data_IF_024387084135
#
_entry.id   IF_024387084135
#
_cell.length_a   1.000
_cell.length_b   1.000
_cell.length_c   1.000
_cell.angle_alpha   90.00
_cell.angle_beta   90.00
_cell.angle_gamma   90.00
#
_symmetry.space_group_name_H-M   'P 1'
#
loop_
_entity.id
_entity.type
_entity.pdbx_description
1 polymer ?
#
# COMPACT_ATOMS: atom_id res chain seq x y z
N UNK A 1 49.07 6.16 -3.20
CA UNK A 1 47.95 5.42 -2.87
C UNK A 1 47.17 5.91 -4.17
N UNK A 2 46.96 4.52 -5.07
CA UNK A 2 45.99 5.40 -6.24
C UNK A 2 44.62 5.18 -5.64
N UNK A 3 43.80 6.52 -6.73
CA UNK A 3 42.55 6.00 -6.75
C UNK A 3 41.97 5.44 -7.83
N UNK A 4 41.15 4.68 -8.35
CA UNK A 4 41.29 4.39 -9.81
C UNK A 4 39.70 5.27 -9.99
N UNK A 5 40.45 5.85 -11.32
CA UNK A 5 38.82 6.92 -12.18
C UNK A 5 38.88 5.43 -13.33
N UNK A 6 37.40 5.32 -13.06
CA UNK A 6 36.78 4.55 -14.14
C UNK A 6 36.78 5.76 -15.47
N UNK A 7 37.72 5.26 -16.26
CA UNK A 7 37.68 6.53 -17.61
C UNK A 7 36.68 5.49 -18.78
N UNK A 8 35.40 6.39 -18.69
CA UNK A 8 34.64 5.53 -19.91
C UNK A 8 35.05 6.44 -21.48
N UNK A 9 34.61 5.36 -21.96
CA UNK A 9 35.48 5.97 -23.58
C UNK A 9 34.84 7.10 -23.93
N UNK A 10 35.48 7.82 -25.29
CA UNK A 10 34.93 8.89 -26.06
C UNK A 10 34.47 8.33 -27.01
N UNK A 11 33.02 7.58 -27.08
CA UNK A 11 32.15 7.70 -28.56
C UNK A 11 30.91 8.11 -28.10
N UNK A 12 30.38 9.06 -28.45
CA UNK A 12 29.18 9.86 -29.36
C UNK A 12 27.88 9.67 -29.02
N UNK A 13 27.58 8.99 -27.72
CA UNK A 13 26.46 9.12 -27.30
C UNK A 13 26.25 9.95 -26.13
N UNK A 14 25.55 11.32 -25.95
CA UNK A 14 24.74 12.60 -24.78
C UNK A 14 23.97 11.34 -23.54
N UNK A 15 24.37 11.01 -22.87
CA UNK A 15 23.97 10.56 -21.90
C UNK A 15 24.10 11.67 -20.61
N UNK A 16 23.39 12.82 -20.84
CA UNK A 16 22.76 13.51 -19.65
C UNK A 16 21.30 13.51 -19.71
N UNK A 17 20.93 12.55 -18.70
CA UNK A 17 20.16 12.73 -17.31
C UNK A 17 19.86 11.33 -16.36
N UNK A 18 20.81 10.82 -16.07
CA UNK A 18 20.97 9.92 -15.32
C UNK A 18 20.78 10.72 -13.52
N UNK A 19 20.96 11.95 -13.43
CA UNK A 19 20.52 12.09 -12.47
C UNK A 19 19.77 13.31 -12.17
N UNK A 20 19.00 13.25 -10.98
CA UNK A 20 17.89 14.25 -10.46
C UNK A 20 18.85 15.41 -9.80
N UNK A 21 19.44 15.82 -10.67
CA UNK A 21 20.66 17.30 -10.28
C UNK A 21 19.09 18.36 -10.67
N UNK A 22 18.44 18.40 -9.81
CA UNK A 22 17.69 19.92 -9.48
C UNK A 22 18.19 21.04 -10.69
N UNK A 23 18.09 21.31 -11.29
CA UNK A 23 18.51 22.70 -11.78
C UNK A 23 17.55 23.65 -11.21
N UNK A 24 18.75 24.41 -10.38
CA UNK A 24 18.24 25.85 -9.93
C UNK A 24 18.11 26.56 -10.83
N UNK A 25 17.37 27.46 -11.20
CA UNK A 25 17.45 28.49 -11.97
C UNK A 25 16.79 28.43 -13.09
N UNK A 26 15.84 28.05 -14.11
CA UNK A 26 15.80 28.32 -15.02
C UNK A 26 14.20 27.67 -15.47
N UNK A 27 13.11 28.27 -15.74
CA UNK A 27 11.46 27.90 -16.22
C UNK A 27 12.04 26.71 -17.26
N UNK A 28 11.87 25.69 -16.78
CA UNK A 28 12.26 24.45 -17.99
C UNK A 28 10.75 24.79 -18.88
N UNK A 29 11.02 25.08 -20.06
CA UNK A 29 9.56 24.99 -21.06
C UNK A 29 9.01 23.67 -21.30
N UNK A 30 7.71 24.08 -21.04
CA UNK A 30 6.52 22.32 -20.75
C UNK A 30 7.48 21.02 -21.55
N UNK A 31 8.22 21.76 -22.83
CA UNK A 31 9.04 20.38 -23.26
C UNK A 31 10.34 20.04 -22.37
N UNK A 32 11.14 20.28 -21.75
CA UNK A 32 11.92 20.03 -21.05
C UNK A 32 11.65 19.66 -19.42
N UNK A 33 10.23 19.47 -19.10
CA UNK A 33 9.96 18.53 -17.93
C UNK A 33 9.42 17.01 -18.39
N UNK A 34 9.95 16.22 -17.57
CA UNK A 34 9.63 14.87 -18.27
C UNK A 34 8.04 14.57 -18.15
N UNK A 35 8.02 13.23 -19.26
CA UNK A 35 6.60 13.28 -19.47
C UNK A 35 5.61 12.81 -18.30
N UNK A 36 6.26 11.79 -16.99
CA UNK A 36 5.37 12.35 -15.96
C UNK A 36 4.81 13.28 -15.12
N UNK A 37 6.03 14.02 -15.09
CA UNK A 37 5.52 15.85 -14.41
C UNK A 37 4.13 16.23 -15.39
N UNK A 38 4.15 16.16 -16.80
CA UNK A 38 3.21 17.07 -17.40
C UNK A 38 1.96 15.88 -17.60
N UNK A 39 1.68 14.63 -17.46
CA UNK A 39 0.82 13.67 -17.15
C UNK A 39 -0.24 14.17 -16.01
N UNK A 40 1.20 14.04 -14.76
CA UNK A 40 0.59 14.76 -13.55
C UNK A 40 -0.24 15.90 -13.27
N UNK A 41 0.54 16.79 -14.02
CA UNK A 41 -0.12 18.39 -13.97
C UNK A 41 -1.34 18.04 -14.62
N UNK A 42 -1.32 17.15 -15.64
CA UNK A 42 -2.57 17.54 -16.54
C UNK A 42 -3.80 16.95 -15.56
N UNK A 43 -3.13 15.88 -15.12
CA UNK A 43 -4.35 14.83 -14.52
C UNK A 43 -4.97 15.67 -13.40
N UNK A 44 -4.10 16.83 -12.52
CA UNK A 44 -4.33 17.70 -11.73
C UNK A 44 -5.31 19.31 -12.04
N UNK A 45 -4.60 19.55 -13.27
CA UNK A 45 -5.28 20.44 -13.91
C UNK A 45 -7.22 19.91 -13.88
N UNK A 46 -7.60 18.95 -14.45
CA UNK A 46 -8.50 18.07 -15.18
C UNK A 46 -9.42 17.98 -13.83
N UNK A 47 -8.91 17.60 -12.83
CA UNK A 47 -9.46 17.31 -11.65
C UNK A 47 -10.60 18.78 -10.86
N UNK A 48 -9.39 19.58 -10.95
CA UNK A 48 -9.36 20.83 -10.71
C UNK A 48 -10.51 21.33 -11.36
N UNK A 49 -10.14 21.59 -12.67
CA UNK A 49 -11.75 21.68 -13.75
C UNK A 49 -12.66 21.17 -13.69
N UNK A 50 -12.89 19.77 -13.11
CA UNK A 50 -14.15 19.18 -12.73
C UNK A 50 -14.88 19.54 -11.72
N UNK A 51 -14.14 19.32 -10.51
CA UNK A 51 -14.41 20.65 -9.56
C UNK A 51 -15.14 22.08 -9.77
N UNK A 52 -14.67 22.73 -10.74
CA UNK A 52 -15.27 23.93 -10.74
C UNK A 52 -16.08 24.36 -11.73
N UNK A 53 -15.93 23.12 -12.65
CA UNK A 53 -17.06 23.56 -13.94
C UNK A 53 -18.04 22.19 -13.76
N UNK A 54 -17.86 21.54 -12.46
CA UNK A 54 -19.77 20.88 -11.86
C UNK A 54 -20.10 21.74 -12.13
N UNK A 55 -21.53 22.29 -12.87
CA UNK A 55 -22.66 22.91 -13.28
C UNK A 55 -23.49 22.25 -12.57
N UNK A 56 -24.37 22.42 -11.76
CA UNK A 56 -25.26 22.26 -10.80
C UNK A 56 -26.44 21.55 -11.67
N UNK A 57 -26.36 20.25 -11.61
CA UNK A 57 -27.61 19.47 -12.66
C UNK A 57 -28.99 19.80 -12.19
N UNK A 58 -30.07 20.74 -13.42
CA UNK A 58 -31.59 20.44 -12.49
C UNK A 58 -31.52 19.71 -12.74
N UNK A 59 -32.55 19.46 -11.90
CA UNK A 59 -33.23 18.15 -11.05
C UNK A 59 -34.19 17.41 -12.86
N UNK A 60 -34.45 18.66 -13.44
CA UNK A 60 -34.92 17.99 -14.74
C UNK A 60 -34.27 17.53 -15.57
N UNK A 61 -32.87 17.48 -15.60
CA UNK A 61 -31.98 16.89 -15.96
C UNK A 61 -31.26 15.61 -15.69
N UNK A 62 -31.92 15.34 -14.24
CA UNK A 62 -31.31 14.09 -13.76
C UNK A 62 -32.44 13.07 -14.20
N UNK A 63 -33.47 13.82 -14.02
CA UNK A 63 -34.83 13.14 -13.99
C UNK A 63 -35.03 12.59 -16.05
N UNK A 64 -34.42 12.95 -16.85
CA UNK A 64 -34.15 12.84 -18.51
C UNK A 64 -33.62 11.72 -18.44
N UNK A 65 -32.61 12.04 -18.34
CA UNK A 65 -31.33 11.10 -17.58
C UNK A 65 -31.54 9.53 -17.36
N UNK A 66 -32.54 9.72 -16.26
CA UNK A 66 -32.38 8.43 -15.51
C UNK A 66 -33.90 7.55 -16.46
N UNK A 67 -34.62 8.47 -17.16
CA UNK A 67 -35.45 7.67 -18.43
C UNK A 67 -34.87 7.13 -19.62
N UNK A 68 -33.83 8.13 -20.08
CA UNK A 68 -32.80 7.42 -20.98
C UNK A 68 -32.02 6.10 -20.63
N UNK A 69 -31.14 6.07 -19.71
CA UNK A 69 -30.45 5.17 -19.20
C UNK A 69 -31.75 3.72 -19.03
N UNK A 70 -32.96 3.53 -18.63
CA UNK A 70 -34.09 2.85 -18.49
C UNK A 70 -33.91 2.57 -19.97
N UNK A 71 -34.27 3.31 -20.63
CA UNK A 71 -34.15 2.42 -22.03
C UNK A 71 -33.40 2.38 -23.18
N UNK A 72 -31.77 2.60 -22.88
CA UNK A 72 -30.84 1.98 -23.20
C UNK A 72 -30.32 1.44 -22.04
N UNK A 73 -30.87 0.04 -21.84
CA UNK A 73 -30.41 -1.24 -20.80
C UNK A 73 -28.92 -1.87 -21.97
N UNK A 74 -27.93 -1.18 -20.99
CA UNK A 74 -26.87 -1.62 -21.51
C UNK A 74 -26.55 -3.25 -21.33
N UNK A 75 -26.46 -3.85 -22.37
CA UNK A 75 -26.20 -5.26 -22.76
C UNK A 75 -24.64 -5.50 -21.81
N UNK A 76 -24.74 -6.18 -20.44
CA UNK A 76 -23.46 -6.40 -19.94
C UNK A 76 -22.04 -6.75 -20.88
N UNK A 77 -21.46 -5.53 -20.78
CA UNK A 77 -19.61 -6.16 -21.29
C UNK A 77 -19.39 -6.60 -19.40
N UNK A 78 -18.85 -7.73 -20.10
CA UNK A 78 -17.79 -8.48 -18.73
C UNK A 78 -16.13 -7.55 -18.46
N UNK A 79 -16.58 -6.22 -17.88
CA UNK A 79 -15.49 -5.68 -17.87
C UNK A 79 -14.73 -5.97 -16.06
N UNK A 80 -13.98 -7.01 -16.14
CA UNK A 80 -13.99 -7.37 -14.63
C UNK A 80 -12.77 -6.18 -14.21
N UNK A 81 -13.62 -5.70 -13.10
CA UNK A 81 -12.94 -4.88 -12.26
C UNK A 81 -13.06 -5.94 -11.17
N UNK A 82 -11.85 -6.09 -10.51
CA UNK A 82 -11.96 -7.19 -9.35
C UNK A 82 -12.37 -6.36 -8.02
N UNK A 83 -13.81 -5.89 -7.67
CA UNK A 83 -14.35 -5.51 -6.59
C UNK A 83 -14.59 -7.33 -5.82
N UNK A 84 -13.35 -7.25 -5.13
CA UNK A 84 -13.73 -8.53 -3.86
C UNK A 84 -14.71 -8.41 -2.92
N UNK A 85 -15.49 -8.52 -3.46
CA UNK A 85 -16.89 -8.41 -2.38
C UNK A 85 -16.36 -9.56 -1.50
N UNK A 86 -17.18 -9.27 -0.33
CA UNK A 86 -17.27 -10.10 0.72
C UNK A 86 -17.66 -11.62 0.72
N UNK A 87 -16.74 -12.29 0.72
CA UNK A 87 -17.34 -13.33 0.56
C UNK A 87 -17.63 -14.17 2.45
N UNK A 88 -18.44 -13.48 2.89
CA UNK A 88 -18.73 -14.65 4.27
C UNK A 88 -18.45 -15.85 4.18
N UNK A 89 -16.94 -16.17 3.99
CA UNK A 89 -16.50 -17.80 4.52
C UNK A 89 -16.98 -17.32 6.01
N UNK A 90 -17.25 -18.32 6.52
CA UNK A 90 -17.13 -18.50 8.00
C UNK A 90 -15.82 -19.17 8.40
N UNK A 91 -14.45 -18.50 7.30
CA UNK A 91 -13.43 -19.11 7.88
C UNK A 91 -13.30 -18.19 8.99
N UNK A 92 -12.78 -18.43 9.92
CA UNK A 92 -12.18 -18.14 11.01
C UNK A 92 -11.26 -16.85 10.84
N UNK A 93 -10.77 -15.61 10.75
CA UNK A 93 -9.72 -15.15 10.34
C UNK A 93 -8.98 -15.07 10.84
N UNK A 94 -7.66 -15.91 10.67
CA UNK A 94 -6.57 -16.44 10.90
C UNK A 94 -5.24 -15.91 10.26
N UNK A 95 -4.35 -15.39 11.85
CA UNK A 95 -3.55 -14.69 10.93
C UNK A 95 -2.45 -16.06 10.50
N UNK A 96 -2.58 -16.08 9.35
CA UNK A 96 -1.32 -17.06 8.91
C UNK A 96 -0.59 -15.90 7.50
N UNK A 97 0.75 -17.33 7.44
CA UNK A 97 1.67 -17.34 6.51
C UNK A 97 1.11 -16.48 4.76
N UNK A 98 0.09 -17.29 4.49
CA UNK A 98 -0.41 -16.90 3.29
C UNK A 98 -1.21 -15.60 3.07
N UNK A 99 -2.18 -15.56 4.26
CA UNK A 99 -2.80 -14.32 4.41
C UNK A 99 -1.58 -12.37 4.47
N UNK A 100 -0.53 -13.01 5.12
CA UNK A 100 0.57 -11.76 5.54
C UNK A 100 0.91 -11.91 4.31
N UNK A 101 1.16 -12.82 2.96
CA UNK A 101 2.38 -12.67 1.85
C UNK A 101 1.26 -12.13 0.81
N UNK A 102 -0.13 -12.41 0.96
CA UNK A 102 -1.02 -11.62 0.24
C UNK A 102 -1.33 -10.36 0.40
N UNK A 103 -1.50 -10.57 1.80
CA UNK A 103 -1.45 -8.72 2.43
C UNK A 103 -0.54 -7.94 1.77
N UNK A 104 0.63 -7.96 1.72
CA UNK A 104 1.60 -7.49 1.51
C UNK A 104 2.47 -8.01 1.05
N UNK A 105 1.78 -8.34 -0.54
CA UNK A 105 1.99 -8.74 -1.63
C UNK A 105 3.74 -8.68 -1.79
N UNK A 106 4.37 -9.94 -1.21
CA UNK A 106 5.57 -10.53 -1.08
C UNK A 106 5.83 -12.15 -1.63
N UNK A 107 6.98 -12.51 -2.15
CA UNK A 107 6.91 -13.89 -2.14
C UNK A 107 7.71 -14.50 -1.47
N UNK A 108 8.77 -14.28 -0.77
CA UNK A 108 9.29 -14.42 0.17
C UNK A 108 9.01 -13.50 1.57
N UNK A 109 9.01 -14.46 3.29
CA UNK A 109 8.18 -14.38 3.94
C UNK A 109 9.53 -13.14 4.75
N UNK A 110 11.18 -13.59 4.28
CA UNK A 110 11.66 -12.34 4.44
C UNK A 110 12.40 -11.40 4.57
N UNK A 111 11.20 -11.11 3.04
CA UNK A 111 11.46 -9.56 2.67
C UNK A 111 10.76 -8.33 3.84
N UNK A 112 9.27 -9.54 4.65
CA UNK A 112 8.84 -8.35 5.06
C UNK A 112 9.98 -7.84 6.33
N UNK A 113 9.35 -6.57 6.76
CA UNK A 113 9.66 -5.53 8.04
C UNK A 113 8.98 -4.76 8.52
N UNK A 114 7.86 -4.15 8.01
CA UNK A 114 6.85 -3.23 8.43
C UNK A 114 5.39 -4.17 7.90
N UNK A 115 4.33 -4.82 9.04
CA UNK A 115 3.76 -5.39 8.99
C UNK A 115 2.16 -4.30 9.54
N UNK A 116 1.06 -4.51 8.84
CA UNK A 116 0.30 -3.47 9.07
C UNK A 116 -0.90 -4.38 8.95
N UNK A 117 -1.63 -5.22 9.67
CA UNK A 117 -2.85 -5.86 9.86
C UNK A 117 -3.91 -4.88 10.53
N UNK A 118 -4.46 -3.57 10.92
CA UNK A 118 -5.05 -3.31 11.42
C UNK A 118 -6.06 -3.25 11.39
N UNK A 119 -7.06 -3.11 11.93
CA UNK A 119 -8.56 -3.43 11.69
C UNK A 119 -9.21 -4.96 10.63
N UNK A 120 -8.97 -5.90 10.87
CA UNK A 120 -8.48 -7.12 10.10
C UNK A 120 -9.73 -7.93 10.82
N UNK A 121 -10.30 -7.78 12.19
CA UNK A 121 -10.92 -8.67 13.04
C UNK A 121 -10.32 -10.09 13.28
N UNK A 122 -8.60 -10.00 13.39
CA UNK A 122 -8.03 -11.41 13.15
C UNK A 122 -8.40 -11.63 14.78
N UNK A 123 -8.79 -13.34 14.61
CA UNK A 123 -9.17 -13.69 16.43
C UNK A 123 -8.26 -14.72 17.21
N UNK A 124 -7.01 -15.50 15.76
CA UNK A 124 -6.15 -16.34 16.01
C UNK A 124 -5.17 -16.06 14.96
N UNK A 125 -3.80 -17.26 15.32
CA UNK A 125 -3.02 -16.69 14.33
C UNK A 125 -1.88 -18.30 14.45
N UNK A 126 -1.52 -18.44 13.59
CA UNK A 126 -0.61 -19.73 13.20
C UNK A 126 0.78 -19.37 13.51
N UNK A 127 1.39 -19.89 14.87
CA UNK A 127 2.59 -19.52 15.58
C UNK A 127 3.68 -20.12 14.56
N UNK A 128 3.21 -21.20 14.06
CA UNK A 128 4.54 -21.46 13.27
C UNK A 128 4.82 -21.11 12.00
N UNK A 129 3.98 -20.06 11.35
CA UNK A 129 3.98 -19.32 10.25
C UNK A 129 5.25 -18.07 10.49
N UNK A 130 4.36 -17.95 11.73
CA UNK A 130 5.06 -16.30 11.88
C UNK A 130 6.39 -16.55 12.43
N UNK A 131 7.46 -17.68 12.61
CA UNK A 131 8.75 -18.04 12.74
C UNK A 131 9.29 -17.66 11.42
N UNK A 132 8.42 -17.60 9.92
CA UNK A 132 9.31 -17.52 8.88
C UNK A 132 9.64 -16.00 8.86
N UNK A 133 8.94 -15.52 9.27
CA UNK A 133 8.76 -13.56 8.78
C UNK A 133 10.05 -13.30 9.68
N UNK A 134 11.30 -13.70 9.56
CA UNK A 134 12.21 -13.09 10.51
C UNK A 134 12.90 -11.14 10.60
N UNK A 135 12.86 -10.96 9.66
CA UNK A 135 13.30 -9.40 9.62
C UNK A 135 11.61 -8.13 9.91
N UNK A 136 10.70 -8.91 10.62
CA UNK A 136 9.39 -7.88 11.03
C UNK A 136 10.11 -6.82 12.07
N UNK A 137 10.04 -5.49 12.22
CA UNK A 137 10.97 -4.80 13.20
C UNK A 137 9.71 -4.03 13.52
N UNK A 138 8.71 -3.67 12.54
CA UNK A 138 7.14 -2.84 13.22
C UNK A 138 6.15 -3.55 12.51
N UNK A 139 5.07 -3.60 14.03
CA UNK A 139 4.15 -4.08 13.68
C UNK A 139 2.87 -3.45 14.26
N UNK A 140 1.68 -2.57 13.32
CA UNK A 140 0.52 -2.77 13.67
C UNK A 140 -0.41 -3.65 13.50
N UNK A 141 -0.89 -4.00 14.73
CA UNK A 141 -1.94 -4.71 14.81
C UNK A 141 -3.31 -4.40 15.56
N UNK A 142 -3.78 -3.01 15.30
CA UNK A 142 -4.83 -2.40 16.37
C UNK A 142 -6.05 -2.52 15.30
N UNK A 143 -7.48 -2.72 16.43
CA UNK A 143 -8.28 -3.34 16.42
C UNK A 143 -8.32 -4.72 15.57
N UNK A 144 -7.74 -5.95 16.36
CA UNK A 144 -8.22 -7.09 16.32
C UNK A 144 -8.68 -7.43 17.55
N UNK A 145 -8.80 -9.21 17.57
CA UNK A 145 -8.71 -9.71 18.94
C UNK A 145 -7.67 -10.90 18.93
N UNK A 146 -6.51 -10.69 18.55
CA UNK A 146 -5.40 -10.84 18.37
C UNK A 146 -4.40 -11.46 20.15
N UNK A 147 -4.41 -12.92 20.50
CA UNK A 147 -3.52 -13.20 21.96
C UNK A 147 -2.23 -12.10 21.51
N UNK A 148 -1.80 -11.63 22.73
CA UNK A 148 -0.27 -10.92 22.99
C UNK A 148 0.97 -11.40 22.66
N UNK A 149 0.17 -13.37 23.58
CA UNK A 149 1.55 -13.93 23.19
C UNK A 149 2.20 -14.40 21.84
N UNK A 150 1.09 -14.48 20.45
CA UNK A 150 1.66 -14.29 19.25
C UNK A 150 2.56 -13.59 18.88
N UNK A 151 2.71 -12.61 19.40
CA UNK A 151 3.47 -11.42 18.73
C UNK A 151 4.94 -11.88 19.40
N UNK A 152 5.09 -12.96 19.91
CA UNK A 152 6.55 -13.45 21.03
C UNK A 152 7.41 -14.23 19.47
N UNK A 153 6.34 -14.45 18.83
CA UNK A 153 7.30 -15.50 17.47
C UNK A 153 8.33 -14.69 16.65
N UNK A 154 7.75 -12.96 16.46
CA UNK A 154 8.69 -12.25 16.08
C UNK A 154 10.02 -11.24 16.67
N UNK A 155 11.04 -12.18 16.23
CA UNK A 155 12.51 -11.78 17.35
C UNK A 155 12.78 -10.62 17.37
N UNK A 156 12.49 -10.01 15.82
CA UNK A 156 13.39 -8.66 15.44
C UNK A 156 12.42 -7.65 15.46
N UNK A 157 11.60 -7.69 16.12
CA UNK A 157 10.43 -7.10 16.47
C UNK A 157 11.19 -5.35 17.79
N UNK A 158 10.54 -4.30 17.02
CA UNK A 158 10.82 -2.90 17.59
C UNK A 158 10.24 -2.34 17.76
N UNK A 159 9.29 -2.10 17.04
CA UNK A 159 7.53 -1.27 17.75
C UNK A 159 6.28 -2.37 17.14
N UNK A 160 5.44 -2.30 18.37
CA UNK A 160 4.27 -3.27 18.68
C UNK A 160 3.14 -2.06 19.17
N UNK A 161 2.35 -2.14 18.11
CA UNK A 161 1.12 -1.54 18.24
C UNK A 161 -0.46 -2.48 17.85
N UNK A 162 -0.85 -2.44 19.26
CA UNK A 162 -1.89 -3.60 19.62
C UNK A 162 -3.21 -2.83 19.87
N UNK A 163 -3.35 -1.32 19.92
CA UNK A 163 -4.64 -0.85 20.36
C UNK A 163 -5.91 -1.79 20.38
N UNK A 164 -6.86 -1.77 21.18
CA UNK A 164 -8.29 -2.00 20.97
C UNK A 164 -8.27 -3.60 20.01
N UNK A 165 -7.29 -4.45 21.14
CA UNK A 165 -7.08 -6.11 20.92
C UNK A 165 -8.42 -6.67 22.08
N UNK A 166 -8.16 -6.22 23.20
CA UNK A 166 -9.58 -6.62 24.30
C UNK A 166 -8.60 -7.19 25.11
N UNK A 167 -7.28 -6.92 24.82
CA UNK A 167 -5.90 -8.03 25.81
C UNK A 167 -6.39 -7.61 27.58
N UNK A 168 -6.55 -8.87 28.04
CA UNK A 168 -6.48 -8.90 29.29
C UNK A 168 -5.80 -9.99 29.95
N UNK A 169 -5.34 -9.60 31.47
CA UNK A 169 -3.66 -10.25 32.26
C UNK A 169 -2.31 -10.76 31.50
N UNK A 170 -1.94 -9.28 30.40
CA UNK A 170 -0.77 -9.73 29.60
C UNK A 170 0.34 -10.63 31.04
N UNK A 171 0.78 -11.43 30.76
CA UNK A 171 1.84 -12.27 31.13
C UNK A 171 3.14 -11.57 30.26
N UNK A 172 4.28 -11.02 30.70
CA UNK A 172 5.14 -10.37 29.88
C UNK A 172 6.26 -10.92 30.45
N UNK A 173 7.26 -11.31 29.91
CA UNK A 173 8.32 -12.21 30.40
C UNK A 173 9.74 -10.72 29.86
N UNK A 174 10.81 -10.38 30.87
CA UNK A 174 11.81 -9.46 30.27
C UNK A 174 12.58 -10.35 29.06
N UNK A 175 12.31 -11.79 28.28
CA UNK A 175 12.80 -12.79 27.38
C UNK A 175 12.07 -12.75 26.47
N UNK A 176 10.95 -12.31 26.04
CA UNK A 176 10.01 -12.58 25.34
C UNK A 176 9.85 -11.45 24.00
N UNK A 177 10.44 -10.06 24.82
CA UNK A 177 11.19 -9.06 23.60
C UNK A 177 12.15 -8.53 23.62
N UNK A 178 13.60 -8.93 23.27
CA UNK A 178 14.74 -8.55 23.76
C UNK A 178 14.85 -7.26 22.72
N UNK A 179 14.63 -6.79 21.53
CA UNK A 179 14.85 -5.74 21.10
C UNK A 179 13.72 -4.36 20.73
N UNK A 180 12.60 -4.72 21.89
CA UNK A 180 11.63 -3.81 21.28
C UNK A 180 11.58 -2.30 22.56
N UNK A 181 11.27 -1.18 22.15
CA UNK A 181 11.31 -0.12 22.38
C UNK A 181 10.39 0.39 22.59
#
# INVERSE_FOLDING_TARGET
MAIAGVKLASDGGFVTNCFPARYRFGRTSSEASGAWVLAHEDEQKRRFKAVLCAKHRTYSQIKEQRKNSELEAPKLATDKLDDSSKKVDTSVDILDKHFLMKHCCIDDPSDLCSLNISSRQLTDANEDDLLLFKNVAYINAGENFLPFEVFRQFYSVRELEVPLNGLRSLKISHTDFTNLE
#
